data_IF_484208574310
#
_entry.id   IF_484208574310
#
_cell.length_a   1.000
_cell.length_b   1.000
_cell.length_c   1.000
_cell.angle_alpha   90.00
_cell.angle_beta   90.00
_cell.angle_gamma   90.00
#
_symmetry.space_group_name_H-M   'P 1'
#
loop_
_entity.id
_entity.type
_entity.pdbx_description
1 polymer ?
#
# COMPACT_ATOMS: atom_id res chain seq x y z
N UNK A 1 -7.69 2.88 -14.72
CA UNK A 1 -7.15 2.96 -13.26
C UNK A 1 -7.37 2.01 -12.25
N UNK A 2 -8.51 1.47 -12.09
CA UNK A 2 -8.67 0.66 -11.01
C UNK A 2 -8.17 -0.67 -10.82
N UNK A 3 -7.61 -1.28 -12.35
CA UNK A 3 -7.59 -2.73 -12.58
C UNK A 3 -5.77 -2.55 -12.03
N UNK A 4 -5.25 -1.39 -12.62
CA UNK A 4 -3.58 -1.36 -12.46
C UNK A 4 -3.37 -1.43 -11.22
N UNK A 5 -3.90 -0.89 -10.21
CA UNK A 5 -3.55 -0.75 -8.81
C UNK A 5 -4.17 -1.91 -7.90
N UNK A 6 -5.31 -2.92 -8.66
CA UNK A 6 -5.23 -3.79 -8.13
C UNK A 6 -4.16 -5.18 -8.48
N UNK A 7 -3.90 -5.53 -9.96
CA UNK A 7 -2.61 -6.27 -9.69
C UNK A 7 -1.51 -6.12 -9.17
N UNK A 8 -1.23 -4.76 -9.35
CA UNK A 8 -0.55 -4.25 -8.13
C UNK A 8 -0.23 -4.55 -6.74
N UNK A 9 -1.36 -4.43 -5.98
CA UNK A 9 -2.10 -4.80 -5.33
C UNK A 9 -1.80 -6.76 -4.71
N UNK A 10 -2.10 -7.47 -6.11
CA UNK A 10 -1.80 -8.79 -5.73
C UNK A 10 -0.35 -8.92 -6.09
N UNK A 11 0.69 -8.93 -6.81
CA UNK A 11 2.10 -8.73 -6.99
C UNK A 11 2.67 -8.62 -5.37
N UNK A 12 2.13 -7.10 -4.77
CA UNK A 12 2.77 -7.35 -3.42
C UNK A 12 2.35 -7.88 -2.53
N UNK A 13 1.28 -8.57 -2.31
CA UNK A 13 0.66 -9.95 -1.48
C UNK A 13 1.70 -10.91 -2.01
N UNK A 14 1.69 -11.66 -3.22
CA UNK A 14 2.05 -12.54 -3.44
C UNK A 14 3.60 -12.98 -3.91
N UNK A 15 4.54 -11.79 -3.84
CA UNK A 15 5.92 -11.50 -3.81
C UNK A 15 6.59 -11.49 -2.90
N UNK A 16 7.61 -11.61 -2.74
CA UNK A 16 8.48 -11.28 -1.33
C UNK A 16 8.64 -9.79 -1.57
N UNK A 17 8.26 -8.53 -1.28
CA UNK A 17 8.29 -7.28 -0.35
C UNK A 17 8.78 -7.07 0.49
N UNK A 18 10.45 -7.18 1.01
CA UNK A 18 10.51 -6.96 1.93
C UNK A 18 10.08 -5.57 2.94
N UNK A 19 9.96 -5.32 4.51
CA UNK A 19 9.69 -4.26 5.34
C UNK A 19 9.13 -3.31 4.72
N UNK A 20 7.55 -4.23 3.99
CA UNK A 20 6.36 -2.69 3.96
C UNK A 20 5.47 -2.72 4.88
N UNK A 21 5.37 -1.42 5.75
CA UNK A 21 3.93 -1.57 6.72
C UNK A 21 2.66 -1.46 5.55
N UNK A 22 2.84 -1.19 4.67
CA UNK A 22 1.54 -1.70 3.92
C UNK A 22 1.33 -2.96 3.58
N UNK A 23 2.06 -3.63 3.56
CA UNK A 23 2.12 -5.19 3.17
C UNK A 23 1.69 -5.84 4.62
N UNK A 24 2.38 -5.62 5.50
CA UNK A 24 1.88 -6.08 6.73
C UNK A 24 0.38 -5.90 7.15
N UNK A 25 -0.07 -4.27 7.49
CA UNK A 25 -1.33 -3.81 7.41
C UNK A 25 -2.04 -4.66 6.25
N UNK A 26 -2.01 -4.92 4.62
CA UNK A 26 -3.07 -5.69 4.31
C UNK A 26 -2.93 -6.82 4.77
N UNK A 27 -1.74 -8.02 5.03
CA UNK A 27 -2.55 -9.56 5.81
C UNK A 27 -2.84 -9.16 6.66
N UNK A 28 -3.03 -8.19 7.90
CA UNK A 28 -3.68 -8.13 9.05
C UNK A 28 -5.27 -8.25 8.39
N UNK A 29 -5.80 -7.27 7.08
CA UNK A 29 -6.91 -7.14 6.85
C UNK A 29 -7.17 -8.54 6.05
N UNK A 30 -6.27 -9.23 5.21
CA UNK A 30 -6.73 -10.85 4.52
C UNK A 30 -6.94 -11.37 6.06
N UNK A 31 -6.02 -11.76 7.12
CA UNK A 31 -6.73 -12.45 8.03
C UNK A 31 -8.16 -11.61 8.77
N UNK A 32 -8.24 -10.45 8.88
CA UNK A 32 -10.01 -10.51 9.21
C UNK A 32 -11.35 -10.36 8.28
N UNK A 33 -11.01 -10.25 7.13
CA UNK A 33 -11.81 -10.15 6.08
C UNK A 33 -12.00 -10.71 4.65
N UNK A 34 -10.83 -11.81 4.52
CA UNK A 34 -9.87 -12.04 3.37
C UNK A 34 -9.93 -11.41 2.07
N UNK A 35 -8.78 -12.54 1.44
CA UNK A 35 -8.39 -11.82 0.70
C UNK A 35 -8.56 -11.28 -0.50
N UNK A 36 -9.50 -11.24 -1.09
CA UNK A 36 -10.47 -10.50 -1.90
C UNK A 36 -10.34 -9.13 -1.29
N UNK A 37 -11.09 -9.01 -0.14
CA UNK A 37 -11.03 -7.78 0.16
C UNK A 37 -10.06 -7.06 0.70
N UNK A 38 -9.12 -7.60 0.98
CA UNK A 38 -7.42 -7.41 1.30
C UNK A 38 -6.88 -6.59 -0.05
N UNK A 39 -6.87 -7.21 -1.00
CA UNK A 39 -6.62 -7.02 -2.46
C UNK A 39 -7.01 -5.31 -2.92
N UNK A 40 -8.34 -5.31 -2.39
CA UNK A 40 -9.42 -4.05 -2.65
C UNK A 40 -8.40 -2.84 -2.16
N UNK A 41 -8.99 -3.37 -0.85
CA UNK A 41 -8.26 -2.36 0.27
C UNK A 41 -6.72 -1.44 0.41
N UNK A 42 -6.20 -2.41 -0.30
CA UNK A 42 -4.27 -2.00 -0.51
C UNK A 42 -4.44 -1.60 -1.98
N UNK A 43 -5.02 -1.83 -2.94
CA UNK A 43 -5.60 -0.89 -4.04
C UNK A 43 -5.51 0.26 -3.56
N UNK A 44 -6.68 0.38 -2.79
CA UNK A 44 -7.33 2.05 -2.64
C UNK A 44 -6.28 2.46 -1.54
N UNK A 45 -5.49 2.13 -0.51
CA UNK A 45 -4.35 2.62 -0.26
C UNK A 45 -3.42 3.62 -0.63
N UNK A 46 -2.38 2.77 -2.09
CA UNK A 46 -2.12 2.54 -2.84
C UNK A 46 -2.08 3.95 -3.87
N UNK A 47 -3.62 3.69 -4.10
CA UNK A 47 -4.07 5.24 -4.82
C UNK A 47 -3.85 6.75 -3.83
N UNK A 48 -3.97 6.56 -2.81
CA UNK A 48 -4.30 7.69 -1.88
C UNK A 48 -2.83 7.87 -1.56
N UNK A 49 -1.92 7.10 -1.26
CA UNK A 49 -0.27 7.50 -1.11
C UNK A 49 0.11 7.80 -2.24
N UNK A 50 -0.23 7.59 -3.31
CA UNK A 50 0.87 8.08 -4.96
C UNK A 50 0.03 9.03 -5.14
N UNK A 51 -1.01 9.44 -5.38
CA UNK A 51 -1.87 10.70 -5.14
C UNK A 51 -0.66 11.43 -4.01
N UNK A 52 -0.92 11.41 -2.69
CA UNK A 52 -0.64 12.35 -2.08
C UNK A 52 0.90 12.41 -2.13
N UNK A 53 2.41 11.44 -2.39
CA UNK A 53 3.27 11.82 -2.96
C UNK A 53 3.26 12.94 -3.95
N UNK A 54 1.81 12.73 -5.35
CA UNK A 54 2.64 13.56 -6.50
C UNK A 54 2.02 14.85 -5.88
N UNK A 55 0.91 15.22 -4.97
CA UNK A 55 1.28 16.68 -4.49
C UNK A 55 1.26 16.92 -3.36
N UNK A 56 2.55 16.17 -2.61
CA UNK A 56 3.05 16.70 -1.65
C UNK A 56 5.03 16.87 -1.88
N UNK A 57 5.21 16.84 -3.48
CA UNK A 57 6.74 16.05 -3.98
C UNK A 57 7.65 15.56 -3.09
N UNK A 58 6.64 14.86 -1.88
CA UNK A 58 7.44 14.09 -0.68
C UNK A 58 7.51 12.81 -1.08
N UNK A 59 8.90 12.50 -0.64
CA UNK A 59 9.33 10.82 -1.19
C UNK A 59 8.06 9.28 -0.60
N UNK A 60 8.21 8.43 -0.69
CA UNK A 60 7.60 7.53 0.16
C UNK A 60 8.43 6.92 1.06
N UNK A 61 8.25 6.86 2.30
CA UNK A 61 8.45 6.22 3.23
C UNK A 61 8.04 5.13 3.84
N UNK A 62 8.69 3.64 3.59
CA UNK A 62 7.73 2.56 3.84
C UNK A 62 7.33 2.26 5.43
N UNK A 63 7.90 2.64 6.15
CA UNK A 63 7.61 2.56 7.58
C UNK A 63 6.56 3.14 8.11
N UNK A 64 6.12 4.58 7.49
CA UNK A 64 5.03 5.22 7.73
C UNK A 64 5.51 6.50 8.55
N UNK A 65 6.77 6.83 9.07
CA UNK A 65 7.08 7.78 10.06
C UNK A 65 7.34 9.09 9.28
N UNK A 66 6.94 10.19 8.97
CA UNK A 66 7.32 11.14 8.15
C UNK A 66 8.68 11.93 8.62
N UNK A 67 9.76 11.89 7.68
CA UNK A 67 11.04 12.92 8.43
C UNK A 67 10.59 13.87 8.79
N UNK A 68 10.87 14.43 9.92
CA UNK A 68 10.55 15.74 10.42
C UNK A 68 11.32 16.70 9.34
N UNK A 69 10.95 17.86 8.57
CA UNK A 69 11.19 18.32 7.72
C UNK A 69 12.10 19.52 8.98
N UNK A 70 13.18 19.44 8.76
CA UNK A 70 13.92 20.99 9.43
C UNK A 70 13.91 22.22 8.88
#
# INVERSE_FOLDING_TARGET
>A
MRVALYEAANVMLTRSVKGSALKSWALAVAKRAGMRKAKVALARKLAVVLHQMMRSAERFLPTGRPAAVV
#
